data_IF_407375472129
#
_entry.id   IF_407375472129
#
_cell.length_a   1.000
_cell.length_b   1.000
_cell.length_c   1.000
_cell.angle_alpha   90.00
_cell.angle_beta   90.00
_cell.angle_gamma   90.00
#
_symmetry.space_group_name_H-M   'P 1'
#
loop_
_entity.id
_entity.type
_entity.pdbx_description
1 polymer ?
#
# COMPACT_ATOMS: atom_id res chain seq x y z
N UNK A 1 -7.90 -10.75 -27.16
CA UNK A 1 -7.73 -10.29 -25.78
C UNK A 1 -7.74 -8.92 -25.62
N UNK A 2 -6.52 -8.09 -25.98
CA UNK A 2 -6.09 -7.31 -25.86
C UNK A 2 -6.84 -5.68 -26.43
N UNK A 3 -7.23 -6.32 -27.80
CA UNK A 3 -8.56 -5.20 -28.19
C UNK A 3 -9.37 -4.94 -27.37
N UNK A 4 -10.38 -6.33 -26.69
CA UNK A 4 -11.25 -5.77 -25.92
C UNK A 4 -10.81 -4.59 -25.02
N UNK A 5 -10.07 -4.59 -24.26
CA UNK A 5 -9.26 -3.75 -23.48
C UNK A 5 -9.20 -2.33 -23.96
N UNK A 6 -8.86 -2.48 -25.21
CA UNK A 6 -8.95 -1.08 -25.59
C UNK A 6 -10.08 -0.11 -26.13
N UNK A 7 -11.27 -1.13 -26.35
CA UNK A 7 -12.56 -0.54 -26.92
C UNK A 7 -13.26 0.11 -25.76
N UNK A 8 -12.69 -0.26 -24.72
CA UNK A 8 -13.99 0.14 -23.78
C UNK A 8 -12.74 0.83 -22.58
N UNK A 9 -12.66 1.99 -23.07
CA UNK A 9 -11.82 2.72 -22.51
C UNK A 9 -11.85 2.97 -21.37
N UNK A 10 -13.61 3.53 -21.25
CA UNK A 10 -14.00 4.07 -20.15
C UNK A 10 -14.20 2.91 -18.73
N UNK A 11 -14.25 1.53 -19.45
CA UNK A 11 -14.12 0.49 -18.79
C UNK A 11 -12.92 -0.14 -18.74
N UNK A 12 -12.26 0.20 -19.42
CA UNK A 12 -10.37 -0.21 -19.00
C UNK A 12 -10.53 0.40 -17.98
N UNK A 13 -10.34 1.48 -17.34
CA UNK A 13 -9.37 1.27 -16.11
C UNK A 13 -9.88 0.41 -15.12
N UNK A 14 -11.42 -0.34 -15.07
CA UNK A 14 -11.69 -1.67 -14.47
C UNK A 14 -11.33 -2.75 -14.90
N UNK A 15 -11.07 -3.15 -16.07
CA UNK A 15 -10.60 -4.80 -16.30
C UNK A 15 -8.68 -4.20 -16.07
N UNK A 16 -8.07 -2.96 -16.77
CA UNK A 16 -6.78 -2.87 -16.48
C UNK A 16 -6.68 -3.25 -14.53
N UNK A 17 -7.36 -2.45 -14.04
CA UNK A 17 -7.52 -2.49 -12.34
C UNK A 17 -7.43 -3.71 -12.22
N UNK A 18 -8.28 -4.49 -12.51
CA UNK A 18 -8.62 -6.37 -12.56
C UNK A 18 -6.95 -7.25 -12.87
N UNK A 19 -7.00 -6.62 -14.00
CA UNK A 19 -5.80 -7.17 -14.11
C UNK A 19 -4.32 -7.18 -13.46
N UNK A 20 -4.56 -5.93 -12.80
CA UNK A 20 -3.41 -5.35 -12.07
C UNK A 20 -3.43 -5.84 -10.75
N UNK A 21 -5.02 -6.52 -10.22
CA UNK A 21 -5.59 -6.55 -8.55
C UNK A 21 -4.58 -8.32 -8.60
N UNK A 22 -4.80 -8.89 -9.88
CA UNK A 22 -4.74 -10.40 -10.03
C UNK A 22 -3.24 -10.78 -9.73
N UNK A 23 -2.40 -10.10 -10.98
CA UNK A 23 -1.12 -10.17 -10.92
C UNK A 23 -0.65 -9.65 -9.21
N UNK A 24 -0.73 -8.51 -8.73
CA UNK A 24 -0.24 -8.28 -7.52
C UNK A 24 -0.11 -9.42 -6.47
N UNK A 25 -2.10 -9.70 -6.12
CA UNK A 25 -1.96 -11.04 -5.80
C UNK A 25 -1.35 -12.31 -6.03
N UNK A 26 -0.83 -12.58 -7.21
CA UNK A 26 -0.21 -13.82 -7.59
C UNK A 26 1.58 -13.07 -7.01
N UNK A 27 1.94 -12.06 -6.70
CA UNK A 27 3.13 -11.99 -6.92
C UNK A 27 3.77 -11.97 -5.66
N UNK A 28 2.46 -11.62 -4.72
CA UNK A 28 2.49 -11.20 -2.93
C UNK A 28 2.80 -12.85 -2.85
N UNK A 29 1.95 -14.02 -3.14
CA UNK A 29 2.10 -15.41 -2.69
C UNK A 29 3.11 -16.07 -3.46
N UNK A 30 3.76 -15.81 -4.39
CA UNK A 30 5.26 -16.14 -4.91
C UNK A 30 6.51 -15.37 -4.17
N UNK A 31 5.97 -14.24 -3.33
CA UNK A 31 7.47 -13.62 -3.05
C UNK A 31 7.33 -13.75 -1.10
N UNK A 32 6.70 -14.12 -0.53
CA UNK A 32 6.01 -13.82 0.75
C UNK A 32 5.80 -15.06 1.26
N UNK A 33 6.10 -15.45 2.51
CA UNK A 33 5.67 -16.64 3.13
C UNK A 33 3.96 -16.43 4.08
N UNK A 34 3.68 -17.27 4.44
CA UNK A 34 2.41 -16.49 5.23
C UNK A 34 2.63 -16.04 6.34
N UNK A 35 3.55 -15.95 7.02
CA UNK A 35 3.67 -15.19 8.20
C UNK A 35 4.54 -13.49 7.86
N UNK A 36 4.33 -13.69 6.86
CA UNK A 36 5.02 -11.52 5.96
C UNK A 36 3.67 -11.20 6.22
N UNK A 37 3.61 -9.60 6.61
CA UNK A 37 2.73 -9.14 6.07
C UNK A 37 2.80 -7.82 5.44
N UNK A 38 1.65 -7.51 4.72
CA UNK A 38 1.42 -6.71 3.40
C UNK A 38 0.88 -5.52 3.49
N UNK A 39 1.51 -4.52 3.21
CA UNK A 39 0.90 -3.28 3.70
C UNK A 39 0.14 -2.90 2.24
N UNK A 40 -1.10 -2.86 2.13
CA UNK A 40 -1.70 -2.03 0.74
C UNK A 40 -2.28 -0.63 0.69
N UNK A 41 -1.49 0.02 0.62
CA UNK A 41 -1.85 1.98 0.96
C UNK A 41 -2.62 2.20 -0.09
N UNK A 42 -3.92 2.50 0.12
CA UNK A 42 -5.14 2.75 -0.93
C UNK A 42 -6.29 2.62 -0.15
N UNK A 43 -7.13 1.50 -1.35
CA UNK A 43 -7.92 0.86 -0.68
C UNK A 43 -8.30 -0.10 -0.91
N UNK A 44 -7.46 -0.56 -1.80
CA UNK A 44 -7.73 -2.19 -2.04
C UNK A 44 -7.58 -3.14 -1.27
N UNK A 45 -8.01 -3.12 0.10
CA UNK A 45 -7.47 -4.06 1.22
C UNK A 45 -8.07 -5.30 1.10
N UNK A 46 -8.77 -5.49 -0.08
CA UNK A 46 -9.18 -7.35 -0.33
C UNK A 46 -8.08 -7.37 -0.43
N UNK A 47 -6.83 -7.16 -0.93
CA UNK A 47 -5.65 -7.77 -1.30
C UNK A 47 -5.21 -8.76 -0.46
N UNK A 48 -5.21 -8.12 0.58
CA UNK A 48 -4.61 -8.97 2.10
C UNK A 48 -5.39 -10.44 2.27
N UNK A 49 -7.07 -10.34 1.88
CA UNK A 49 -7.53 -11.49 2.03
C UNK A 49 -7.37 -12.34 0.89
N UNK A 50 -7.45 -11.27 -0.20
CA UNK A 50 -6.91 -12.87 -1.59
C UNK A 50 -5.74 -13.42 -1.62
N UNK A 51 -4.77 -12.78 -1.10
CA UNK A 51 -3.20 -12.84 -0.69
C UNK A 51 -3.07 -13.96 0.53
N UNK A 52 -3.87 -13.83 1.32
CA UNK A 52 -3.78 -14.37 2.75
C UNK A 52 -2.58 -13.75 3.25
N UNK A 53 -2.34 -12.79 3.20
CA UNK A 53 -1.61 -11.81 4.14
C UNK A 53 -1.85 -10.77 5.08
N UNK A 54 -1.18 -10.79 6.17
CA UNK A 54 -2.21 -9.75 7.15
C UNK A 54 -1.89 -8.25 6.70
N UNK A 55 -2.07 -7.54 7.23
CA UNK A 55 -1.76 -6.08 7.23
C UNK A 55 -0.66 -5.98 8.20
N UNK A 56 -0.23 -4.80 8.44
CA UNK A 56 1.00 -4.73 9.83
C UNK A 56 0.07 -3.86 10.23
N UNK A 57 -0.76 -3.27 10.34
CA UNK A 57 -1.76 -2.24 10.98
C UNK A 57 -3.51 -2.86 11.21
N UNK A 58 -4.17 -1.84 12.16
CA UNK A 58 -5.06 -1.92 11.70
C UNK A 58 -6.04 -1.63 11.10
N UNK A 59 -5.30 -0.56 10.58
CA UNK A 59 -5.39 0.63 9.35
C UNK A 59 -5.51 0.16 8.29
N UNK A 60 -6.13 -0.74 7.55
CA UNK A 60 -6.59 -1.63 6.54
C UNK A 60 -6.91 -0.71 5.05
N UNK A 61 -7.29 0.38 5.44
CA UNK A 61 -8.02 1.57 4.60
C UNK A 61 -7.13 2.65 5.29
N UNK A 62 -6.82 3.48 4.00
CA UNK A 62 -5.89 4.79 5.13
C UNK A 62 -6.83 5.97 5.16
N UNK A 63 -7.85 5.86 4.65
CA UNK A 63 -8.81 7.13 4.66
C UNK A 63 -8.66 7.77 5.56
N UNK A 64 -9.00 7.24 7.13
CA UNK A 64 -9.29 7.98 8.21
C UNK A 64 -8.06 8.38 8.46
N UNK A 65 -6.93 8.51 7.93
CA UNK A 65 -5.19 9.07 8.16
C UNK A 65 -5.43 10.61 7.62
N UNK A 66 -6.25 10.57 6.58
CA UNK A 66 -6.40 11.81 5.40
C UNK A 66 -7.65 12.62 5.79
N UNK A 67 -8.40 12.22 6.63
CA UNK A 67 -9.47 13.38 7.07
C UNK A 67 -9.33 14.42 8.07
N UNK A 68 -9.27 15.84 7.49
CA UNK A 68 -9.16 16.98 7.80
C UNK A 68 -10.43 17.11 8.81
N UNK A 69 -9.79 17.67 10.06
CA UNK A 69 -11.04 17.84 11.52
C UNK A 69 -10.84 16.44 11.88
N UNK A 70 -10.49 15.32 11.74
CA UNK A 70 -10.91 14.01 11.92
C UNK A 70 -9.74 13.38 12.39
N UNK A 71 -8.46 13.35 11.67
CA UNK A 71 -6.96 12.54 11.80
C UNK A 71 -6.59 13.48 12.69
N UNK A 72 -5.75 12.94 13.46
CA UNK A 72 -4.82 13.51 14.45
C UNK A 72 -3.14 13.03 14.29
N UNK A 73 -2.60 13.84 14.93
CA UNK A 73 -1.36 13.26 14.69
C UNK A 73 -1.12 11.92 15.45
N UNK A 74 -1.67 11.42 16.66
CA UNK A 74 -1.25 10.38 17.33
C UNK A 74 -1.89 8.68 16.46
N UNK A 75 -2.90 9.22 15.75
CA UNK A 75 -3.51 8.10 15.07
C UNK A 75 -2.73 7.90 14.08
N UNK A 76 -1.86 8.83 13.28
CA UNK A 76 -0.98 8.50 12.05
C UNK A 76 0.01 8.06 12.67
N UNK A 77 0.96 8.82 13.77
CA UNK A 77 2.16 8.08 14.52
C UNK A 77 1.57 6.77 14.95
N UNK A 78 0.60 5.99 15.23
CA UNK A 78 0.00 4.82 15.85
C UNK A 78 0.32 3.83 14.25
N UNK A 79 -0.15 4.37 13.21
CA UNK A 79 0.11 3.97 11.70
C UNK A 79 1.28 3.61 11.43
N UNK A 80 2.10 4.64 11.59
CA UNK A 80 3.39 4.36 11.38
C UNK A 80 4.32 3.70 12.14
N UNK A 81 3.92 3.97 12.97
CA UNK A 81 4.63 2.49 14.59
C UNK A 81 4.28 1.38 14.01
N UNK A 82 3.64 1.23 13.65
CA UNK A 82 2.81 0.07 13.38
C UNK A 82 3.75 -1.38 12.40
N UNK A 83 4.09 0.13 11.13
CA UNK A 83 4.90 -0.59 9.93
C UNK A 83 6.37 -0.42 10.55
N UNK A 84 6.64 0.26 11.03
CA UNK A 84 7.93 0.22 11.71
C UNK A 84 8.61 -1.47 12.49
N UNK A 85 7.24 -1.64 13.45
CA UNK A 85 7.53 -2.20 14.22
C UNK A 85 7.28 -3.66 13.43
N UNK A 86 6.54 -3.76 12.69
CA UNK A 86 6.16 -5.28 12.28
C UNK A 86 7.07 -5.19 10.23
N UNK A 87 7.68 -4.34 10.39
CA UNK A 87 8.74 -4.83 9.07
C UNK A 87 7.47 -5.95 7.58
N UNK A 88 6.37 -4.77 7.03
CA UNK A 88 6.00 -5.67 6.27
C UNK A 88 6.39 -5.84 4.91
N UNK A 89 6.70 -7.46 4.79
CA UNK A 89 7.35 -7.92 3.43
C UNK A 89 7.74 -6.94 2.36
N UNK A 90 5.99 -5.99 1.80
CA UNK A 90 5.76 -4.91 1.04
C UNK A 90 5.13 -4.28 1.42
N UNK A 91 5.82 -3.08 0.82
CA UNK A 91 4.39 -1.65 0.99
C UNK A 91 3.63 -1.75 -0.66
N UNK A 92 2.74 -1.75 -0.92
CA UNK A 92 2.06 -1.79 -2.31
C UNK A 92 1.17 0.10 -2.15
N UNK A 93 2.08 0.57 -3.03
CA UNK A 93 1.66 2.18 -3.13
C UNK A 93 0.62 1.78 -4.23
N UNK A 94 -0.79 2.12 -3.89
CA UNK A 94 -1.99 1.91 -5.74
C UNK A 94 -2.43 2.72 -5.62
N UNK A 95 -1.11 3.90 -5.51
CA UNK A 95 -1.43 5.87 -6.25
C UNK A 95 -3.21 6.14 -5.96
N UNK A 96 -3.48 5.47 -5.12
CA UNK A 96 -4.91 5.91 -4.94
C UNK A 96 -4.92 7.75 -4.61
N UNK A 97 -5.58 8.55 -5.28
CA UNK A 97 -5.16 10.17 -4.91
C UNK A 97 -5.13 10.63 -3.85
N UNK A 98 -6.15 10.05 -3.10
CA UNK A 98 -6.90 10.49 -1.51
C UNK A 98 -6.09 10.05 -0.41
N UNK A 99 -4.47 9.36 -0.71
CA UNK A 99 -3.96 9.07 -0.09
C UNK A 99 -2.73 8.72 -0.06
N UNK A 100 -1.57 9.64 -0.52
CA UNK A 100 -1.05 9.94 -0.96
C UNK A 100 0.16 9.08 0.13
N UNK A 101 1.11 8.49 -0.19
CA UNK A 101 1.95 7.76 0.54
C UNK A 101 3.24 8.49 1.65
N UNK A 102 2.88 8.81 2.47
CA UNK A 102 3.77 9.48 3.79
C UNK A 102 3.62 11.07 3.43
N UNK A 103 2.65 11.31 3.41
CA UNK A 103 2.02 13.08 2.94
C UNK A 103 0.06 12.79 3.58
N UNK A 104 0.75 13.24 4.95
CA UNK A 104 -0.69 13.08 5.59
C UNK A 104 -1.74 14.05 5.60
N UNK A 105 -1.16 15.42 5.47
CA UNK A 105 -1.09 16.89 5.43
C UNK A 105 -1.24 17.53 6.79
N UNK A 106 -0.41 16.70 7.92
CA UNK A 106 -0.43 16.96 9.16
C UNK A 106 1.31 15.86 9.62
N UNK A 107 1.51 16.88 10.57
CA UNK A 107 3.15 16.30 10.68
C UNK A 107 3.38 16.75 12.11
N UNK A 108 4.46 15.99 12.84
CA UNK A 108 5.41 15.71 13.84
C UNK A 108 6.39 15.52 13.67
N UNK A 109 7.07 15.98 14.63
CA UNK A 109 8.70 15.02 14.26
C UNK A 109 8.65 13.40 14.37
N UNK A 110 8.00 12.63 14.85
CA UNK A 110 7.80 11.44 14.81
C UNK A 110 7.49 10.51 13.74
N UNK A 111 6.35 11.76 13.10
CA UNK A 111 5.37 11.08 11.73
C UNK A 111 7.13 11.75 10.50
N UNK A 112 7.56 12.50 10.74
CA UNK A 112 9.10 13.17 9.65
C UNK A 112 10.05 11.98 9.96
N UNK A 113 10.32 11.02 11.31
CA UNK A 113 11.43 10.51 11.55
C UNK A 113 10.79 9.15 11.33
N UNK A 114 9.53 8.16 11.36
CA UNK A 114 9.36 7.23 10.84
C UNK A 114 9.59 7.31 9.10
N UNK A 115 8.81 8.53 8.87
CA UNK A 115 8.26 8.24 7.38
C UNK A 115 9.55 8.34 6.37
N UNK A 116 10.74 8.98 7.29
CA UNK A 116 12.02 8.90 6.38
C UNK A 116 12.78 7.57 6.74
N UNK A 117 12.20 7.23 7.78
CA UNK A 117 13.09 5.68 7.86
C UNK A 117 12.81 4.64 7.26
N UNK A 118 10.94 4.63 7.03
CA UNK A 118 10.42 3.44 5.90
C UNK A 118 11.38 3.88 4.62
N UNK A 119 11.19 5.29 4.20
CA UNK A 119 11.47 5.07 2.35
C UNK A 119 13.03 4.54 2.72
N UNK A 120 13.81 4.81 3.70
CA UNK A 120 15.49 4.28 3.18
C UNK A 120 15.62 3.08 3.37
N UNK A 121 13.88 2.47 4.25
CA UNK A 121 14.01 0.72 4.66
C UNK A 121 13.29 -0.06 3.12
N UNK A 122 12.54 1.13 2.45
CA UNK A 122 11.80 0.32 1.45
C UNK A 122 12.15 0.48 -0.16
N UNK A 123 12.28 -0.57 -1.17
CA UNK A 123 12.79 0.12 -2.53
C UNK A 123 12.35 -0.49 -3.11
N UNK A 124 11.88 0.35 -4.41
CA UNK A 124 11.00 -0.01 -5.38
C UNK A 124 11.27 -1.30 -6.04
N UNK A 125 10.18 -2.50 -6.17
CA UNK A 125 11.02 -3.54 -6.83
C UNK A 125 10.11 -4.02 -7.87
N UNK A 126 9.37 -3.98 -8.60
CA UNK A 126 8.03 -4.29 -9.23
C UNK A 126 7.26 -2.91 -9.49
N UNK A 127 6.38 -2.92 -10.43
CA UNK A 127 5.17 -2.08 -10.64
C UNK A 127 4.53 -2.71 -11.59
N UNK A 128 3.19 -2.84 -11.71
CA UNK A 128 1.75 -3.13 -11.85
C UNK A 128 1.04 -2.47 -12.31
N UNK A 129 1.04 -2.05 -13.67
CA UNK A 129 0.62 -0.20 -14.21
C UNK A 129 0.65 0.59 -12.67
N UNK A 130 -0.07 1.26 -12.57
CA UNK A 130 -0.19 2.53 -11.49
C UNK A 130 0.85 1.71 -10.15
N UNK A 131 0.52 0.68 -9.91
CA UNK A 131 0.88 0.34 -8.84
C UNK A 131 2.33 -0.28 -8.48
N UNK A 132 2.45 0.84 -7.37
CA UNK A 132 4.37 0.39 -7.39
C UNK A 132 4.58 -0.54 -5.95
N UNK A 133 5.27 -1.60 -6.11
CA UNK A 133 5.81 -2.43 -4.82
C UNK A 133 7.27 -1.92 -4.49
N UNK A 134 7.08 -1.76 -3.26
CA UNK A 134 8.21 -1.30 -2.40
C UNK A 134 8.94 -2.78 -1.83
N UNK A 135 10.15 -3.09 -1.45
CA UNK A 135 9.84 -4.59 -0.52
C UNK A 135 11.26 -3.86 0.70
N UNK A 136 10.79 -4.70 1.40
CA UNK A 136 11.83 -3.98 2.55
C UNK A 136 13.60 -4.54 2.43
N UNK A 137 14.38 -3.80 2.49
CA UNK A 137 15.79 -3.96 2.42
C UNK A 137 16.31 -4.25 3.74
N UNK A 138 16.55 -4.82 4.37
CA UNK A 138 17.93 -4.97 5.66
C UNK A 138 19.09 -3.91 5.22
N UNK A 139 19.09 -2.96 5.72
CA UNK A 139 20.83 -2.32 6.01
C UNK A 139 21.60 -2.26 6.99
#
# INVERSE_FOLDING_TARGET
MGASIALIKDTNYVTNWGIEYEAVTAYIKLHTSEDDTVLLWGAEAEINYSAQRRSPSRFIYQDPLYKVGYTDKAIVEEFLGDIVRNKPRFIIDTNYPYTPIYDFGITSPAIEDMSRFLRAGYELTEEFGPWMVYEYVEK
#
